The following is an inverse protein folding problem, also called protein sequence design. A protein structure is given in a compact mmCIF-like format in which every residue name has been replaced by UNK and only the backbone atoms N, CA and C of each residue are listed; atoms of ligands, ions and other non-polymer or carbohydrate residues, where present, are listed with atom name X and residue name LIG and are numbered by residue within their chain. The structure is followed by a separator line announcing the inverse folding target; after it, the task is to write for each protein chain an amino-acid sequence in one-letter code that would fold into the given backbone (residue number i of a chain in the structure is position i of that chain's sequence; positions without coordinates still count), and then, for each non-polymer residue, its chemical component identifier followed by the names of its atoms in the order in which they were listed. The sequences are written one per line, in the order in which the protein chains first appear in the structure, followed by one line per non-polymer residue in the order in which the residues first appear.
data_IF_933920953611
#
_entry.id   IF_933920953611
#
_cell.length_a   1.000
_cell.length_b   1.000
_cell.length_c   1.000
_cell.angle_alpha   90.00
_cell.angle_beta   90.00
_cell.angle_gamma   90.00
#
_symmetry.space_group_name_H-M   'P 1'
#
loop_
_entity.id
_entity.type
_entity.pdbx_description
1 polymer ?
#
# COMPACT_ATOMS: atom_id res chain seq x y z
N UNK A 1 7.33 19.04 -14.26
CA UNK A 1 7.70 19.24 -12.88
C UNK A 1 8.73 20.22 -12.39
N UNK A 2 10.10 19.98 -12.87
CA UNK A 2 10.92 20.52 -12.78
C UNK A 2 11.17 22.23 -12.79
N UNK A 3 9.95 22.44 -14.09
CA UNK A 3 9.26 23.43 -14.74
C UNK A 3 8.60 24.31 -13.82
N UNK A 4 7.71 23.43 -13.01
CA UNK A 4 6.57 23.68 -12.03
C UNK A 4 6.70 23.78 -11.02
N UNK A 5 7.75 23.30 -10.11
CA UNK A 5 8.82 23.65 -8.65
C UNK A 5 9.09 25.10 -9.02
N UNK A 6 9.94 25.41 -9.63
CA UNK A 6 10.87 26.74 -9.88
C UNK A 6 9.81 27.82 -10.70
N UNK A 7 8.78 27.75 -11.42
CA UNK A 7 7.53 28.53 -11.02
C UNK A 7 6.43 28.53 -10.04
N UNK A 8 6.34 27.80 -9.18
CA UNK A 8 6.08 27.48 -7.87
C UNK A 8 6.51 29.19 -6.70
N UNK A 9 8.15 28.39 -7.39
CA UNK A 9 9.28 28.90 -5.89
C UNK A 9 8.97 30.38 -6.61
N UNK A 10 8.96 31.06 -7.85
CA UNK A 10 8.89 32.54 -8.36
C UNK A 10 8.28 33.17 -7.99
N UNK A 11 6.58 32.42 -7.95
CA UNK A 11 5.64 33.39 -7.33
C UNK A 11 5.35 33.49 -6.07
N UNK A 12 6.38 32.93 -5.71
CA UNK A 12 6.78 32.84 -4.06
C UNK A 12 5.76 31.83 -3.26
N UNK A 13 4.84 30.68 -3.94
CA UNK A 13 4.21 30.22 -3.61
C UNK A 13 4.59 29.16 -2.36
N UNK A 14 6.02 29.29 -1.70
CA UNK A 14 6.63 27.90 -1.11
C UNK A 14 6.88 29.04 0.27
N UNK A 15 6.21 30.38 0.50
CA UNK A 15 6.49 31.43 0.96
C UNK A 15 5.44 32.02 1.75
N UNK A 16 4.29 31.78 3.12
CA UNK A 16 2.90 31.79 3.02
C UNK A 16 3.27 33.19 3.54
N UNK A 17 4.29 34.10 4.35
CA UNK A 17 4.02 35.04 4.82
C UNK A 17 4.73 36.17 4.03
N UNK A 18 4.82 35.73 2.34
CA UNK A 18 4.80 36.58 1.32
C UNK A 18 3.39 36.66 0.58
N UNK A 19 2.64 36.00 1.06
CA UNK A 19 1.20 36.16 0.45
C UNK A 19 0.35 38.09 0.28
N UNK A 20 0.57 38.38 1.42
CA UNK A 20 -0.18 39.34 1.96
C UNK A 20 -1.62 39.28 2.29
N UNK A 21 -2.71 40.38 2.49
CA UNK A 21 -3.52 39.95 2.86
C UNK A 21 -4.22 39.58 1.57
N UNK A 22 -5.14 38.22 1.85
CA UNK A 22 -5.90 37.39 0.83
C UNK A 22 -6.56 36.82 1.57
N UNK A 23 -7.80 36.24 1.14
CA UNK A 23 -9.16 35.89 2.18
C UNK A 23 -8.49 34.43 2.27
N UNK A 24 -9.53 33.73 2.82
CA UNK A 24 -9.41 32.15 3.49
C UNK A 24 -9.31 31.36 2.64
N UNK A 25 -10.02 31.31 1.38
CA UNK A 25 -10.33 30.62 0.43
C UNK A 25 -9.00 30.65 -0.52
N UNK A 26 -8.66 31.61 -1.18
CA UNK A 26 -7.34 31.56 -1.95
C UNK A 26 -6.40 31.20 -0.82
N UNK A 27 -6.07 31.42 0.29
CA UNK A 27 -4.88 30.71 1.22
C UNK A 27 -4.77 29.71 0.92
N UNK A 28 -6.13 28.84 1.62
CA UNK A 28 -6.11 27.57 1.60
C UNK A 28 -5.66 26.70 0.41
N UNK A 29 -6.21 27.61 -0.75
CA UNK A 29 -6.37 27.22 -1.92
C UNK A 29 -4.34 27.01 -2.40
N UNK A 30 -4.02 28.22 -2.41
CA UNK A 30 -2.31 28.15 -2.37
C UNK A 30 -1.91 27.17 -1.52
N UNK A 31 -2.13 26.81 -0.31
CA UNK A 31 -1.56 25.76 0.54
C UNK A 31 -1.61 23.89 -0.26
N UNK A 32 -3.30 24.18 -0.40
CA UNK A 32 -3.44 22.86 -1.30
C UNK A 32 -2.15 23.03 -3.12
N UNK A 33 -2.20 23.73 -3.69
CA UNK A 33 -1.12 23.68 -4.58
C UNK A 33 0.13 23.58 -4.13
N UNK A 34 0.87 24.38 -3.35
CA UNK A 34 1.97 24.20 -2.61
C UNK A 34 1.95 22.55 -2.43
N UNK A 35 1.26 22.07 -1.51
CA UNK A 35 1.50 20.39 -0.89
C UNK A 35 1.22 19.50 -2.21
N UNK A 36 0.64 19.92 -3.28
CA UNK A 36 0.50 19.24 -4.29
C UNK A 36 1.30 19.32 -5.24
N UNK A 37 2.40 20.30 -5.41
CA UNK A 37 3.67 20.50 -5.68
C UNK A 37 5.00 19.92 -4.89
N UNK A 38 4.56 19.75 -3.80
CA UNK A 38 5.70 19.14 -2.82
C UNK A 38 5.99 17.60 -3.08
N UNK A 39 4.69 17.31 -2.94
CA UNK A 39 4.18 15.26 -3.04
C UNK A 39 4.47 15.47 -4.47
N UNK A 40 4.16 15.78 -5.58
CA UNK A 40 4.67 15.46 -6.88
C UNK A 40 5.93 15.65 -7.24
N UNK A 41 6.87 16.53 -6.42
CA UNK A 41 8.28 17.09 -6.24
C UNK A 41 9.22 15.52 -6.27
N UNK A 42 8.46 15.63 -4.78
CA UNK A 42 9.04 14.47 -4.09
C UNK A 42 8.92 12.66 -4.97
N UNK A 43 7.89 12.69 -5.31
CA UNK A 43 7.37 11.19 -5.85
C UNK A 43 7.98 11.10 -7.13
N UNK A 44 8.48 12.33 -7.72
CA UNK A 44 9.02 12.50 -8.87
C UNK A 44 10.68 12.28 -8.54
N UNK A 45 11.02 12.92 -7.61
CA UNK A 45 12.29 12.43 -7.21
C UNK A 45 12.41 11.16 -6.73
N UNK A 46 11.72 10.73 -5.96
CA UNK A 46 11.86 9.22 -5.96
C UNK A 46 11.39 8.15 -6.74
N UNK A 47 10.86 8.62 -7.85
CA UNK A 47 10.17 7.79 -9.09
C UNK A 47 11.72 7.20 -10.40
N UNK A 48 12.11 8.46 -10.04
CA UNK A 48 13.57 8.86 -11.26
C UNK A 48 14.80 8.86 -10.65
N UNK A 49 14.97 9.13 -8.81
CA UNK A 49 16.46 8.71 -8.79
C UNK A 49 17.05 9.79 -8.93
N UNK A 50 16.51 11.30 -8.68
CA UNK A 50 16.94 12.62 -9.07
C UNK A 50 16.81 13.67 -7.37
N UNK A 51 17.89 14.29 -7.63
CA UNK A 51 18.27 14.61 -6.12
C UNK A 51 16.70 15.26 -5.62
N UNK A 52 16.07 15.55 -4.24
CA UNK A 52 15.17 16.38 -3.75
C UNK A 52 14.98 17.38 -5.04
N UNK A 53 14.25 17.94 -5.67
CA UNK A 53 14.12 19.26 -6.31
C UNK A 53 13.39 20.19 -5.19
N UNK A 54 13.18 19.95 -3.76
CA UNK A 54 12.62 20.66 -3.04
C UNK A 54 13.17 20.12 -1.42
N UNK A 55 14.16 21.24 -1.02
CA UNK A 55 14.56 20.77 0.40
C UNK A 55 13.25 21.28 1.72
N UNK A 56 13.35 20.31 2.91
CA UNK A 56 12.43 20.45 3.57
C UNK A 56 12.30 22.11 4.63
N UNK A 57 13.74 22.82 4.50
CA UNK A 57 14.13 23.97 5.16
C UNK A 57 13.65 24.97 4.50
N UNK A 58 13.07 25.10 3.17
CA UNK A 58 12.69 25.97 1.99
C UNK A 58 11.22 26.27 1.86
N UNK A 59 10.34 25.29 2.80
CA UNK A 59 9.03 24.98 2.81
C UNK A 59 7.88 25.65 4.11
N UNK A 60 7.91 26.70 3.89
CA UNK A 60 7.27 28.01 4.55
C UNK A 60 5.88 28.39 4.54
N UNK A 61 5.17 26.93 4.61
CA UNK A 61 3.59 26.98 3.70
C UNK A 61 2.87 25.98 5.42
N UNK A 62 2.22 26.56 5.64
CA UNK A 62 1.36 25.07 6.40
C UNK A 62 0.54 24.66 5.95
N UNK A 63 0.09 23.11 6.40
CA UNK A 63 -0.80 22.59 5.81
C UNK A 63 -2.05 23.00 5.73
N UNK A 64 -3.18 22.58 4.66
CA UNK A 64 -4.25 22.88 4.09
C UNK A 64 -4.98 22.48 4.84
N UNK A 65 -5.94 23.10 5.85
CA UNK A 65 -7.33 22.93 6.35
C UNK A 65 -8.27 22.65 5.78
N UNK A 66 -9.29 22.12 5.89
CA UNK A 66 -10.47 21.93 5.39
C UNK A 66 -11.29 22.53 4.54
N UNK A 67 -11.54 22.81 3.15
CA UNK A 67 -12.47 24.20 2.63
C UNK A 67 -13.68 23.19 2.70
N UNK A 68 -14.74 24.14 2.44
CA UNK A 68 -16.14 23.48 1.98
C UNK A 68 -16.35 21.92 1.38
N UNK A 69 -15.72 21.92 0.48
CA UNK A 69 -15.86 20.33 -0.37
C UNK A 69 -15.05 19.43 0.56
N UNK A 70 -14.63 19.46 1.34
CA UNK A 70 -13.38 18.51 2.30
C UNK A 70 -13.74 18.09 3.63
N UNK A 71 -15.15 18.62 4.27
CA UNK A 71 -15.00 18.24 5.75
C UNK A 71 -16.23 17.14 5.75
N UNK A 72 -15.76 16.17 4.65
CA UNK A 72 -16.53 15.12 4.28
C UNK A 72 -15.81 13.90 5.49
N UNK A 73 -16.57 13.23 6.16
CA UNK A 73 -15.83 12.30 6.84
C UNK A 73 -16.44 11.05 6.50
N UNK A 74 -15.48 9.84 6.87
CA UNK A 74 -15.70 8.40 6.34
C UNK A 74 -17.09 7.74 7.22
N UNK A 75 -18.46 7.04 6.05
CA UNK A 75 -19.45 6.82 7.14
C UNK A 75 -19.28 5.84 8.00
N UNK A 76 -19.32 5.79 9.37
CA UNK A 76 -19.09 4.59 10.39
C UNK A 76 -18.05 5.09 11.09
N UNK A 77 -16.97 5.90 10.59
CA UNK A 77 -15.66 6.56 11.27
C UNK A 77 -16.39 7.69 12.21
N UNK A 78 -15.51 8.19 13.21
CA UNK A 78 -15.43 9.51 13.78
C UNK A 78 -14.03 9.67 14.34
N UNK A 79 -12.92 9.62 13.86
CA UNK A 79 -11.82 9.49 14.64
C UNK A 79 -11.27 11.11 14.54
N UNK A 80 -10.30 11.25 14.75
CA UNK A 80 -9.63 12.74 14.82
C UNK A 80 -7.87 12.68 14.68
N UNK A 81 -8.11 13.62 13.52
CA UNK A 81 -6.59 13.82 13.84
C UNK A 81 -6.13 15.41 14.35
N UNK A 82 -4.50 15.04 14.62
CA UNK A 82 -4.11 16.90 15.08
C UNK A 82 -3.40 17.62 14.19
N UNK A 83 -3.96 18.87 14.49
CA UNK A 83 -3.51 19.44 12.99
C UNK A 83 -2.19 20.41 13.75
N UNK A 84 -1.32 21.22 12.66
CA UNK A 84 -0.04 21.77 13.14
C UNK A 84 -0.59 23.15 14.04
N UNK A 85 -1.57 23.71 14.53
CA UNK A 85 -1.94 24.11 15.50
C UNK A 85 -2.62 23.87 16.93
N UNK A 86 -2.35 22.41 16.93
CA UNK A 86 -2.32 21.75 17.91
C UNK A 86 -3.83 21.19 18.32
N UNK A 87 -4.65 21.34 17.60
CA UNK A 87 -6.00 21.93 17.41
C UNK A 87 -6.24 20.08 17.15
N UNK A 88 -7.13 19.34 17.98
CA UNK A 88 -7.76 17.88 17.25
C UNK A 88 -8.90 18.28 16.27
N UNK A 89 -9.31 17.71 15.25
CA UNK A 89 -10.27 17.66 14.55
C UNK A 89 -10.74 16.61 13.65
N UNK A 90 -12.44 16.07 13.35
CA UNK A 90 -12.44 14.93 12.49
C UNK A 90 -11.35 14.77 11.36
N UNK A 91 -11.37 13.31 11.37
CA UNK A 91 -10.83 12.74 9.84
C UNK A 91 -11.53 13.29 8.82
N UNK A 92 -11.06 13.90 8.05
CA UNK A 92 -11.58 13.85 6.22
C UNK A 92 -11.31 13.59 5.72
N UNK A 93 -12.05 13.65 4.14
CA UNK A 93 -11.59 13.72 2.66
C UNK A 93 -9.91 13.96 2.46
N UNK A 94 -9.82 15.45 2.84
CA UNK A 94 -8.67 16.18 2.80
C UNK A 94 -7.40 15.67 3.89
N UNK A 95 -7.51 14.97 4.72
CA UNK A 95 -6.91 14.21 5.71
C UNK A 95 -5.96 13.76 5.08
N UNK A 96 -6.17 12.79 4.08
CA UNK A 96 -5.13 12.29 3.28
C UNK A 96 -3.68 12.87 2.82
N UNK A 97 -4.46 14.12 2.30
CA UNK A 97 -2.97 15.10 1.88
C UNK A 97 -2.19 15.37 2.92
N UNK A 98 -3.48 15.69 4.02
CA UNK A 98 -2.01 16.08 5.20
C UNK A 98 -1.07 15.01 5.93
N UNK A 99 -1.56 13.16 5.88
CA UNK A 99 -0.98 12.58 6.02
C UNK A 99 0.05 12.20 4.73
N UNK A 100 -0.14 11.93 3.66
CA UNK A 100 0.83 11.93 2.62
C UNK A 100 2.01 12.94 2.77
N UNK A 101 1.50 14.32 2.71
CA UNK A 101 2.43 15.52 3.19
C UNK A 101 3.55 15.03 3.94
N UNK A 102 3.13 14.77 5.55
CA UNK A 102 3.55 14.84 6.78
C UNK A 102 4.61 13.09 6.25
N UNK A 103 4.06 12.28 5.48
CA UNK A 103 5.26 10.79 4.74
C UNK A 103 6.14 11.53 4.08
N UNK A 104 5.63 12.14 3.21
CA UNK A 104 6.45 12.84 2.04
C UNK A 104 8.11 13.73 2.38
N UNK A 105 7.99 14.83 3.54
CA UNK A 105 8.84 15.01 4.40
C UNK A 105 9.46 14.13 4.71
N UNK A 106 9.23 12.84 5.36
CA UNK A 106 10.28 12.25 6.31
C UNK A 106 11.18 11.13 4.63
N UNK A 107 10.31 11.23 3.43
CA UNK A 107 10.47 10.48 1.96
C UNK A 107 11.63 11.20 1.68
N UNK A 108 11.33 12.59 1.46
CA UNK A 108 12.60 13.67 1.10
C UNK A 108 13.46 13.68 2.44
N UNK A 109 13.58 13.47 3.19
CA UNK A 109 14.86 12.98 4.28
C UNK A 109 15.77 11.88 4.45
N UNK A 110 15.18 10.40 3.84
CA UNK A 110 15.58 9.38 3.32
C UNK A 110 16.07 9.58 2.31
N UNK A 111 15.31 10.31 1.11
CA UNK A 111 16.62 10.51 -0.36
C UNK A 111 17.88 11.79 0.04
N UNK A 112 17.52 12.41 1.03
CA UNK A 112 18.48 13.96 1.11
C UNK A 112 19.72 12.77 1.62
N UNK A 113 19.50 12.53 3.04
CA UNK A 113 20.42 11.72 4.09
C UNK A 113 20.92 10.17 4.17
N UNK A 114 20.25 9.45 2.94
CA UNK A 114 20.68 8.06 2.60
C UNK A 114 21.56 7.70 1.18
N UNK A 115 20.80 8.79 0.27
CA UNK A 115 21.12 8.90 -1.01
C UNK A 115 21.93 9.94 -1.65
N UNK A 116 22.47 11.10 -1.15
CA UNK A 116 22.58 12.59 -1.69
C UNK A 116 23.86 13.15 -0.29
N UNK A 117 23.85 12.33 0.82
CA UNK A 117 24.58 12.89 1.36
C UNK A 117 25.85 11.47 1.91
N UNK A 118 27.07 11.81 1.85
CA UNK A 118 28.27 10.83 2.15
C UNK A 118 28.20 10.49 3.69
N UNK A 119 28.12 9.40 4.14
CA UNK A 119 28.71 9.08 5.26
C UNK A 119 29.89 8.35 5.36
N UNK A 120 30.35 8.66 6.79
CA UNK A 120 31.82 8.46 7.37
C UNK A 120 31.91 6.58 7.75
N UNK A 121 31.09 6.23 7.95
CA UNK A 121 31.55 5.00 8.13
C UNK A 121 29.76 4.32 8.24
N UNK A 122 29.67 3.04 8.14
CA UNK A 122 28.27 1.60 8.68
C UNK A 122 27.99 2.67 9.37
N UNK A 123 28.31 2.62 10.85
CA UNK A 123 27.75 3.33 11.89
C UNK A 123 26.67 4.34 11.63
N UNK A 124 27.48 5.69 11.25
CA UNK A 124 26.51 6.69 10.97
C UNK A 124 25.25 6.05 9.89
N UNK A 125 25.78 5.66 9.03
CA UNK A 125 24.21 5.32 7.99
C UNK A 125 23.14 4.51 9.00
N UNK A 126 23.68 3.67 9.62
CA UNK A 126 22.86 2.34 10.20
C UNK A 126 22.32 3.36 10.99
N UNK A 127 22.13 4.16 11.93
CA UNK A 127 21.75 5.01 13.28
C UNK A 127 20.76 6.27 12.40
N UNK A 128 21.44 6.72 10.90
CA UNK A 128 20.24 7.68 10.09
C UNK A 128 19.50 6.13 9.51
N UNK A 129 19.39 5.48 8.99
CA UNK A 129 18.32 4.55 8.74
C UNK A 129 17.78 4.29 9.93
N UNK A 130 18.05 3.76 11.44
CA UNK A 130 17.30 3.55 12.22
C UNK A 130 16.46 4.88 12.98
N UNK A 131 17.20 5.95 12.86
CA UNK A 131 15.94 6.79 12.88
C UNK A 131 15.23 7.56 11.98
N UNK A 132 15.52 7.43 10.81
CA UNK A 132 14.03 7.06 9.77
C UNK A 132 13.09 6.62 9.88
N UNK A 133 13.86 4.91 10.59
CA UNK A 133 12.62 3.87 10.74
C UNK A 133 11.77 4.59 11.81
N UNK A 134 12.13 5.20 12.65
CA UNK A 134 11.48 5.22 14.05
C UNK A 134 10.40 6.62 13.43
N UNK A 135 10.68 7.37 12.88
CA UNK A 135 9.76 8.51 12.23
C UNK A 135 8.74 8.01 11.60
N UNK A 136 9.18 6.64 10.76
CA UNK A 136 8.18 6.21 9.62
C UNK A 136 7.16 5.68 10.25
N UNK A 137 7.58 4.42 11.73
CA UNK A 137 6.98 3.99 11.83
C UNK A 137 6.34 4.59 13.32
N UNK A 138 6.47 5.88 13.32
CA UNK A 138 5.24 6.71 14.62
C UNK A 138 4.48 7.40 13.36
N UNK A 139 4.92 7.42 12.21
CA UNK A 139 3.77 8.13 11.40
C UNK A 139 3.33 7.48 10.88
N UNK A 140 3.33 5.60 11.14
CA UNK A 140 2.47 4.62 10.78
C UNK A 140 1.09 4.20 11.83
N UNK A 141 1.64 4.13 13.14
CA UNK A 141 1.10 4.82 14.17
C UNK A 141 0.01 5.54 14.20
N UNK A 142 0.41 6.92 13.51
CA UNK A 142 -0.76 8.08 13.76
C UNK A 142 -2.03 8.00 12.73
N UNK A 143 -1.83 7.41 11.57
CA UNK A 143 -2.95 7.03 10.63
C UNK A 143 -4.36 6.36 11.24
N UNK A 144 -5.22 7.25 11.10
CA UNK A 144 -6.60 7.04 11.44
C UNK A 144 -6.99 5.65 10.92
N UNK A 145 -8.30 4.70 11.02
CA UNK A 145 -8.37 3.51 10.84
C UNK A 145 -9.12 3.70 9.57
N UNK A 146 -9.68 4.62 9.46
CA UNK A 146 -10.56 5.29 7.72
C UNK A 146 -9.02 5.33 6.85
N UNK A 147 -8.07 5.63 7.25
CA UNK A 147 -7.24 5.55 5.84
C UNK A 147 -5.98 4.28 6.44
N UNK A 148 -6.61 3.36 7.07
CA UNK A 148 -6.14 2.00 6.62
C UNK A 148 -6.80 1.32 5.57
N UNK A 149 -5.90 0.19 4.95
CA UNK A 149 -6.72 -0.16 4.12
C UNK A 149 -7.16 -1.48 4.23
N UNK A 150 -6.79 -1.99 5.99
CA UNK A 150 -7.79 -2.97 6.40
C UNK A 150 -8.90 -3.00 6.85
N UNK A 151 -9.17 -1.40 7.31
CA UNK A 151 -10.68 -0.77 7.09
C UNK A 151 -11.57 -0.77 5.91
N UNK A 152 -11.28 -1.22 5.09
CA UNK A 152 -11.92 -0.90 3.70
C UNK A 152 -11.98 -2.24 2.91
N UNK A 153 -12.09 -3.33 3.28
CA UNK A 153 -12.05 -5.18 2.48
C UNK A 153 -12.72 -5.33 1.35
N UNK A 154 -12.20 -5.95 0.65
CA UNK A 154 -12.93 -6.00 -0.69
C UNK A 154 -14.35 -6.64 -0.50
N UNK A 155 -15.23 -6.05 -1.29
CA UNK A 155 -16.66 -6.10 -1.93
C UNK A 155 -17.32 -5.82 -0.50
N UNK A 156 -17.10 -4.85 0.35
CA UNK A 156 -18.28 -4.23 1.06
C UNK A 156 -18.54 -3.22 1.12
N UNK A 157 -18.08 -2.31 0.27
CA UNK A 157 -18.77 -1.35 -0.25
C UNK A 157 -20.37 -1.30 -0.91
N UNK A 158 -21.61 -1.34 -0.22
CA UNK A 158 -22.85 -1.66 -0.50
C UNK A 158 -22.95 -0.83 -1.65
N UNK A 159 -23.89 -0.68 -2.02
CA UNK A 159 -24.40 0.40 -3.03
C UNK A 159 -25.38 1.57 -2.53
N UNK A 160 -25.41 2.65 -2.11
CA UNK A 160 -26.29 3.78 -1.21
C UNK A 160 -25.83 4.93 -1.54
N UNK A 161 -26.16 6.39 -0.73
CA UNK A 161 -25.56 6.82 -0.57
C UNK A 161 -24.00 8.02 -0.18
N UNK A 162 -23.81 6.77 0.85
CA UNK A 162 -22.29 6.40 1.54
C UNK A 162 -21.53 6.31 0.47
N UNK A 163 -21.69 5.63 -0.87
CA UNK A 163 -21.04 4.58 -1.16
C UNK A 163 -19.94 5.01 -2.24
N UNK A 164 -19.86 6.01 -2.16
CA UNK A 164 -18.93 6.98 -2.74
C UNK A 164 -17.76 7.44 -2.28
N UNK A 165 -17.91 8.12 -1.28
CA UNK A 165 -17.44 8.64 -0.07
C UNK A 165 -16.29 7.56 0.72
N UNK A 166 -17.41 6.23 0.92
CA UNK A 166 -16.81 4.99 1.09
C UNK A 166 -15.37 4.46 0.05
N UNK A 167 -15.98 4.54 -0.87
CA UNK A 167 -14.68 4.45 -2.82
C UNK A 167 -13.74 5.52 -2.31
N UNK A 168 -14.05 6.85 -2.25
CA UNK A 168 -13.02 7.64 -2.05
C UNK A 168 -12.19 7.25 -0.83
N UNK A 169 -12.36 6.80 0.58
CA UNK A 169 -11.57 6.64 0.96
C UNK A 169 -10.62 5.01 1.58
N UNK A 170 -11.51 4.09 0.82
CA UNK A 170 -10.69 3.28 0.46
C UNK A 170 -9.59 3.24 -0.76
N UNK A 171 -9.56 4.34 -1.95
CA UNK A 171 -8.70 4.42 -2.47
C UNK A 171 -7.36 5.14 -1.87
N UNK A 172 -7.85 6.22 -1.05
CA UNK A 172 -6.88 7.09 -0.50
C UNK A 172 -5.82 6.07 0.60
N UNK A 173 -6.89 5.72 1.33
CA UNK A 173 -5.80 4.08 2.68
C UNK A 173 -5.28 3.52 1.62
N UNK A 174 -5.95 2.85 0.19
CA UNK A 174 -4.64 2.08 -0.19
C UNK A 174 -3.40 2.70 -1.18
N UNK A 175 -3.91 3.80 -1.51
CA UNK A 175 -2.80 4.67 -2.09
C UNK A 175 -1.92 4.90 -0.69
N UNK A 176 -2.33 5.47 0.32
CA UNK A 176 -1.22 5.55 0.99
C UNK A 176 -0.37 4.63 1.58
N UNK A 177 -1.03 3.22 1.64
CA UNK A 177 -0.63 1.91 2.09
C UNK A 177 0.76 1.76 1.19
N UNK A 178 -0.19 1.88 0.02
CA UNK A 178 1.19 1.47 -1.00
C UNK A 178 2.23 2.71 -0.99
N UNK A 179 2.18 4.12 -0.94
CA UNK A 179 3.17 4.89 -0.74
C UNK A 179 4.41 4.38 0.47
N UNK A 180 3.66 4.33 1.56
CA UNK A 180 4.44 3.83 2.64
C UNK A 180 5.33 2.79 2.39
N UNK A 181 4.85 1.49 2.00
CA UNK A 181 5.43 0.49 1.83
C UNK A 181 6.74 0.60 0.66
N UNK A 182 6.62 1.74 -0.36
CA UNK A 182 7.33 1.76 -1.43
C UNK A 182 8.63 2.66 -0.80
N UNK A 183 8.16 3.94 0.50
CA UNK A 183 9.32 4.27 1.11
C UNK A 183 10.23 3.45 2.28
N UNK A 184 8.94 2.41 2.91
CA UNK A 184 9.86 1.50 3.50
C UNK A 184 11.13 0.82 2.61
N UNK A 185 10.97 -0.01 1.35
CA UNK A 185 11.66 -0.31 0.19
C UNK A 185 12.42 0.66 0.16
N UNK A 186 12.46 2.05 -0.15
CA UNK A 186 13.51 3.25 -0.13
C UNK A 186 14.55 3.09 0.80
N UNK A 187 13.81 3.19 1.79
CA UNK A 187 14.86 3.55 2.72
C UNK A 187 15.80 2.34 3.49
N UNK A 188 15.35 0.81 2.84
CA UNK A 188 16.28 -0.43 3.25
C UNK A 188 17.34 -0.70 2.47
N UNK A 189 16.80 -0.70 1.26
CA UNK A 189 16.82 -0.95 -0.50
C UNK A 189 18.71 -0.70 0.16
N UNK A 190 19.51 -0.02 -0.18
CA UNK A 190 20.71 0.54 0.13
C UNK A 190 21.64 -0.68 0.81
N UNK A 191 20.84 -1.43 1.52
CA UNK A 191 21.83 -2.76 2.46
C UNK A 191 21.28 -4.21 1.69
N UNK A 192 20.58 -3.47 0.16
CA UNK A 192 20.23 -5.20 0.09
C UNK A 192 21.17 -5.64 -1.65
N UNK A 193 22.05 -6.17 -1.51
CA UNK A 193 22.80 -6.41 -2.67
C UNK A 193 23.11 -7.94 -3.12
N UNK A 194 23.24 -8.46 -4.69
CA UNK A 194 23.20 -9.22 -5.14
C UNK A 194 24.94 -10.02 -5.07
N UNK A 195 24.91 -11.03 -5.01
CA UNK A 195 26.22 -11.93 -5.54
C UNK A 195 27.14 -11.31 -5.03
N UNK A 196 27.09 -10.53 -3.74
CA UNK A 196 28.52 -10.00 -2.90
C UNK A 196 29.62 -9.01 -4.55
N UNK A 197 29.02 -8.71 -5.34
CA UNK A 197 30.09 -8.08 -6.72
C UNK A 197 29.85 -6.53 -5.62
N UNK A 198 31.18 -6.42 -5.66
CA UNK A 198 31.32 -4.88 -5.35
C UNK A 198 30.98 -4.33 -6.78
N UNK A 199 30.24 -2.96 -6.19
CA UNK A 199 29.45 -1.68 -6.97
C UNK A 199 30.61 -0.86 -8.07
N UNK A 200 31.40 -2.08 -8.50
CA UNK A 200 32.64 -1.53 -9.31
C UNK A 200 32.79 -1.27 -10.27
N UNK A 201 32.03 -2.20 -11.23
CA UNK A 201 31.39 -2.03 -13.13
C UNK A 201 30.54 -1.07 -13.69
N UNK A 202 29.68 -1.14 -13.32
CA UNK A 202 28.56 -0.24 -14.03
C UNK A 202 28.48 1.63 -12.93
N UNK A 203 29.98 2.26 -13.17
CA UNK A 203 29.79 3.66 -13.35
C UNK A 203 31.15 4.02 -14.16
N UNK A 204 31.20 4.31 -15.53
CA UNK A 204 31.90 5.28 -16.17
C UNK A 204 32.13 6.83 -15.34
N UNK A 205 32.46 6.55 -14.36
CA UNK A 205 32.59 8.10 -13.38
C UNK A 205 33.72 7.89 -12.01
N UNK A 206 35.22 8.45 -12.38
CA UNK A 206 36.01 8.22 -10.99
C UNK A 206 35.54 8.97 -10.23
N UNK A 207 34.59 9.92 -10.26
CA UNK A 207 34.33 11.32 -9.21
C UNK A 207 33.10 11.09 -8.82
N UNK A 208 31.76 10.07 -8.97
CA UNK A 208 30.40 10.35 -8.21
C UNK A 208 30.57 9.72 -6.92
N UNK A 209 29.47 10.27 -6.13
CA UNK A 209 29.53 10.15 -4.30
C UNK A 209 29.48 8.60 -4.04
N UNK A 210 28.81 8.07 -5.30
CA UNK A 210 28.81 6.04 -5.51
C UNK A 210 30.14 5.74 -4.76
N UNK A 211 31.08 6.52 -5.11
CA UNK A 211 32.14 5.39 -4.67
C UNK A 211 32.32 5.54 -3.67
N UNK A 212 32.52 6.41 -2.69
CA UNK A 212 32.77 6.38 -1.04
C UNK A 212 31.46 6.01 -0.50
N UNK A 213 30.40 5.95 -0.74
CA UNK A 213 29.26 4.88 0.19
C UNK A 213 29.50 3.33 -0.14
N UNK A 214 30.60 2.93 -0.85
CA UNK A 214 30.72 1.34 -0.90
C UNK A 214 31.40 1.21 0.14
N UNK A 215 32.45 1.89 0.91
CA UNK A 215 33.58 1.63 1.70
C UNK A 215 32.33 1.62 3.34
N UNK A 216 31.02 2.86 3.05
CA UNK A 216 30.45 2.27 3.99
C UNK A 216 29.56 1.06 3.94
N UNK A 217 29.46 0.32 3.42
CA UNK A 217 28.29 -1.01 3.39
C UNK A 217 29.33 -2.36 4.02
N UNK A 218 30.49 -1.94 3.79
CA UNK A 218 31.12 -3.35 4.18
C UNK A 218 31.19 -3.90 5.49
N UNK A 219 30.62 -3.04 6.21
CA UNK A 219 31.16 -3.11 7.80
C UNK A 219 29.35 -3.08 8.40
N UNK A 220 28.77 -3.53 7.82
CA UNK A 220 27.00 -3.11 8.13
C UNK A 220 27.07 -4.54 9.19
N UNK A 221 26.52 -4.47 9.99
CA UNK A 221 26.29 -5.92 10.79
C UNK A 221 24.92 -6.96 10.43
N UNK A 222 25.50 -7.73 10.08
CA UNK A 222 24.28 -9.01 9.69
C UNK A 222 23.29 -9.40 9.96
N UNK A 223 22.67 -8.82 11.26
CA UNK A 223 21.65 -8.73 11.88
C UNK A 223 20.74 -7.57 11.59
N UNK A 224 21.22 -6.66 10.93
CA UNK A 224 21.00 -5.15 10.65
C UNK A 224 20.49 -4.99 8.95
N UNK A 225 21.48 -6.45 8.56
CA UNK A 225 20.66 -6.50 6.82
C UNK A 225 19.63 -7.79 7.12
N UNK A 226 19.75 -8.44 7.90
CA UNK A 226 18.14 -9.74 7.49
C UNK A 226 16.99 -8.63 8.85
N UNK A 227 17.50 -7.66 9.23
CA UNK A 227 16.24 -6.88 9.18
C UNK A 227 15.56 -6.21 7.97
N UNK A 228 16.84 -5.37 7.38
CA UNK A 228 16.24 -4.63 6.04
C UNK A 228 15.57 -5.30 5.12
N UNK A 229 16.54 -6.86 4.83
CA UNK A 229 16.05 -7.44 4.03
C UNK A 229 14.12 -8.16 4.25
N UNK A 230 14.26 -8.31 5.54
CA UNK A 230 12.81 -8.31 6.37
C UNK A 230 11.70 -7.67 6.25
N UNK A 231 11.94 -5.92 6.41
CA UNK A 231 11.13 -5.29 5.92
C UNK A 231 11.15 -4.63 4.56
N UNK A 232 12.06 -4.86 3.72
CA UNK A 232 11.91 -4.45 2.54
C UNK A 232 10.65 -5.74 2.04
N UNK A 233 11.04 -7.28 2.04
CA UNK A 233 10.24 -8.22 1.87
C UNK A 233 8.44 -8.20 1.98
N UNK A 234 8.21 -7.88 3.29
CA UNK A 234 6.93 -7.42 4.24
C UNK A 234 6.23 -6.22 3.46
N UNK A 235 7.14 -5.21 3.22
CA UNK A 235 6.71 -4.20 2.40
C UNK A 235 6.31 -4.44 0.82
N UNK A 236 6.82 -5.26 0.41
CA UNK A 236 6.89 -5.52 -1.09
C UNK A 236 5.38 -6.64 -1.57
N UNK A 237 5.70 -7.89 -0.68
CA UNK A 237 4.82 -8.60 -0.61
C UNK A 237 3.38 -7.77 -0.06
N UNK A 238 3.43 -7.02 0.61
CA UNK A 238 2.12 -6.44 1.26
C UNK A 238 1.84 -5.25 0.13
N UNK A 239 2.47 -4.82 -0.74
CA UNK A 239 2.02 -4.12 -1.97
C UNK A 239 1.21 -5.16 -3.22
N UNK A 240 2.36 -6.08 -3.32
CA UNK A 240 1.73 -6.91 -3.71
C UNK A 240 0.43 -7.50 -3.92
N UNK A 241 -0.37 -7.52 -3.22
CA UNK A 241 -1.69 -8.00 -2.57
C UNK A 241 -2.66 -6.93 -3.02
N UNK A 242 -2.21 -5.52 -4.13
CA UNK A 242 -2.95 -4.88 -4.69
C UNK A 242 -3.79 -5.58 -5.45
N UNK A 243 -3.12 -6.73 -6.07
CA UNK A 243 -3.95 -7.38 -7.26
C UNK A 243 -5.08 -7.94 -6.85
N UNK A 244 -5.14 -8.39 -5.55
CA UNK A 244 -6.58 -8.61 -4.98
C UNK A 244 -7.34 -7.65 -4.89
N UNK A 245 -7.68 -6.32 -4.99
CA UNK A 245 -8.15 -5.24 -5.21
C UNK A 245 -8.65 -4.60 -6.43
N UNK A 246 -9.00 -5.64 -7.31
CA UNK A 246 -9.98 -5.23 -9.06
C UNK A 246 -11.10 -4.52 -8.67
N UNK A 247 -11.62 -4.31 -7.53
CA UNK A 247 -12.59 -3.64 -7.31
C UNK A 247 -12.07 -1.73 -7.14
N UNK A 248 -10.95 -1.49 -6.13
CA UNK A 248 -10.51 -0.52 -6.31
C UNK A 248 -9.98 0.05 -7.24
N UNK A 249 -9.01 -0.54 -7.82
CA UNK A 249 -7.81 -0.71 -9.15
C UNK A 249 -9.63 0.28 -10.28
N UNK A 250 -10.42 -0.49 -11.01
CA UNK A 250 -10.91 -0.38 -11.49
C UNK A 250 -11.74 1.62 -11.32
N UNK A 251 -11.76 1.71 -10.33
CA UNK A 251 -12.49 3.03 -10.36
C UNK A 251 -11.98 4.11 -10.54
N UNK A 252 -10.07 3.91 -10.03
CA UNK A 252 -9.06 5.29 -10.15
C UNK A 252 -8.11 5.45 -11.52
N UNK A 253 -8.81 4.24 -12.65
CA UNK A 253 -8.14 3.28 -13.78
C UNK A 253 -7.23 4.38 -14.46
N UNK A 254 -7.69 5.51 -14.87
CA UNK A 254 -7.57 6.52 -16.04
C UNK A 254 -7.04 7.67 -14.95
N UNK A 255 -7.08 7.61 -13.63
CA UNK A 255 -6.53 8.96 -12.91
C UNK A 255 -4.84 8.66 -12.16
N UNK A 256 -4.47 10.02 -11.90
CA UNK A 256 -3.07 9.58 -11.32
C UNK A 256 -2.64 8.32 -9.96
N UNK A 257 -3.80 8.01 -9.30
CA UNK A 257 -3.82 7.00 -8.63
C UNK A 257 -3.16 5.23 -8.87
N UNK A 258 -3.90 5.96 -10.21
CA UNK A 258 -3.26 4.07 -11.34
C UNK A 258 -1.69 3.91 -11.50
N UNK A 259 -1.24 5.26 -11.79
CA UNK A 259 0.34 5.70 -12.63
C UNK A 259 0.96 5.52 -10.94
N UNK A 260 0.62 5.82 -9.93
CA UNK A 260 0.88 6.22 -8.59
C UNK A 260 1.17 4.67 -7.90
N UNK A 261 -0.20 4.03 -8.05
CA UNK A 261 0.08 2.39 -7.87
C UNK A 261 1.02 1.74 -8.66
N UNK A 262 1.20 1.83 -10.07
CA UNK A 262 1.78 1.01 -10.48
C UNK A 262 3.24 1.39 -10.45
N UNK A 263 3.41 2.13 -10.26
CA UNK A 263 5.33 2.92 -10.12
C UNK A 263 5.35 2.13 -8.74
N UNK A 264 4.52 2.04 -8.07
CA UNK A 264 5.16 1.63 -6.35
C UNK A 264 5.33 0.16 -6.46
N UNK A 265 4.03 -0.51 -7.22
CA UNK A 265 3.23 -2.14 -7.14
C UNK A 265 5.02 -2.63 -7.72
N UNK A 266 5.72 -1.74 -8.73
CA UNK A 266 6.67 -1.94 -10.01
C UNK A 266 7.78 -2.27 -8.96
N UNK A 267 8.33 -1.02 -8.63
CA UNK A 267 9.30 -1.51 -7.33
C UNK A 267 9.33 -2.33 -6.39
N UNK A 268 8.16 -2.77 -5.77
CA UNK A 268 7.83 -3.73 -4.77
C UNK A 268 8.28 -5.00 -6.08
N UNK A 269 8.00 -5.28 -6.95
CA UNK A 269 7.94 -6.06 -7.91
C UNK A 269 9.39 -6.84 -8.54
N UNK A 270 10.20 -5.26 -8.39
CA UNK A 270 11.61 -5.69 -8.49
C UNK A 270 12.69 -6.14 -7.13
N UNK A 271 11.83 -5.38 -5.95
CA UNK A 271 12.31 -5.70 -4.90
C UNK A 271 12.20 -7.16 -4.38
N UNK A 272 10.93 -7.53 -4.58
CA UNK A 272 10.80 -9.54 -4.41
C UNK A 272 11.75 -10.13 -5.56
N UNK A 273 11.44 -9.45 -6.72
CA UNK A 273 12.74 -11.01 -7.52
C UNK A 273 14.10 -10.39 -6.81
N UNK A 274 14.72 -9.54 -6.47
CA UNK A 274 15.96 -8.96 -5.84
C UNK A 274 15.82 -10.05 -4.72
N UNK A 275 15.37 -10.17 -3.60
CA UNK A 275 14.96 -10.90 -2.54
C UNK A 275 14.92 -12.88 -3.05
N UNK A 276 14.52 -12.73 -4.01
CA UNK A 276 14.36 -14.25 -4.61
C UNK A 276 15.41 -14.60 -4.92
N UNK A 277 16.56 -13.53 -5.58
CA UNK A 277 17.90 -13.82 -6.68
C UNK A 277 18.96 -13.99 -5.41
N UNK A 278 18.94 -13.55 -4.27
CA UNK A 278 19.33 -13.60 -3.16
C UNK A 278 19.10 -15.59 -1.94
N UNK A 279 17.96 -15.39 -2.51
CA UNK A 279 17.76 -17.11 -1.75
C UNK A 279 17.07 -17.92 -2.79
N UNK A 280 17.03 -18.03 -3.76
CA UNK A 280 16.25 -18.80 -5.60
C UNK A 280 15.46 -20.23 -4.81
N UNK A 281 16.01 -21.07 -4.03
CA UNK A 281 15.72 -22.37 -3.51
C UNK A 281 14.54 -21.80 -2.37
N UNK A 282 14.39 -20.80 -1.16
CA UNK A 282 13.94 -20.62 -0.39
C UNK A 282 12.59 -20.32 -0.45
N UNK A 283 11.67 -20.72 0.94
CA UNK A 283 10.38 -20.28 1.12
C UNK A 283 9.69 -18.80 0.53
N UNK A 284 10.79 -17.99 1.36
CA UNK A 284 10.98 -16.79 0.50
C UNK A 284 10.37 -16.23 -0.72
N UNK A 285 11.69 -16.73 -1.28
CA UNK A 285 11.81 -16.80 -3.00
C UNK A 285 11.04 -17.31 -3.64
N UNK A 286 9.92 -18.23 -3.11
CA UNK A 286 8.71 -18.96 -3.77
C UNK A 286 7.78 -18.00 -3.38
N UNK A 287 7.18 -17.31 -2.08
CA UNK A 287 6.55 -16.35 -2.35
C UNK A 287 6.92 -14.77 -2.95
N UNK A 288 7.93 -14.61 -2.82
CA UNK A 288 8.60 -13.13 -3.92
C UNK A 288 8.22 -14.04 -5.58
N UNK A 289 8.44 -14.73 -5.98
CA UNK A 289 7.67 -15.10 -7.33
C UNK A 289 6.27 -15.21 -7.43
N UNK A 290 5.69 -15.45 -6.37
CA UNK A 290 4.21 -15.28 -6.55
C UNK A 290 3.71 -13.84 -6.35
N UNK A 291 4.13 -12.83 -5.27
CA UNK A 291 4.10 -11.62 -5.41
C UNK A 291 4.26 -10.91 -6.79
N UNK A 292 5.33 -11.39 -7.54
CA UNK A 292 5.51 -10.59 -8.77
C UNK A 292 4.62 -10.89 -9.82
N UNK A 293 4.16 -12.22 -9.67
CA UNK A 293 2.87 -12.72 -10.46
C UNK A 293 1.92 -12.07 -10.23
N UNK A 294 1.63 -12.19 -9.02
CA UNK A 294 0.15 -10.73 -8.83
C UNK A 294 0.18 -9.25 -9.14
N UNK A 295 1.59 -9.14 -9.67
CA UNK A 295 1.89 -7.71 -9.92
C UNK A 295 1.47 -7.84 -11.71
N UNK A 296 2.28 -8.80 -12.11
CA UNK A 296 2.04 -8.75 -13.93
C UNK A 296 0.55 -9.10 -14.06
N UNK A 297 -0.36 -9.39 -13.12
CA UNK A 297 -1.30 -9.82 -13.55
C UNK A 297 -2.62 -9.21 -13.37
N UNK A 298 -2.02 -8.05 -12.87
CA UNK A 298 -3.03 -6.41 -12.52
C UNK A 298 -2.96 -6.13 -13.66
N UNK A 299 -2.76 -5.61 -14.73
CA UNK A 299 -3.37 -4.91 -16.28
C UNK A 299 -4.33 -5.75 -16.22
N UNK A 300 -4.48 -7.53 -16.46
CA UNK A 300 -5.13 -8.50 -17.54
C UNK A 300 -6.73 -8.47 -16.42
N UNK A 301 -6.30 -8.04 -15.32
CA UNK A 301 -7.73 -8.12 -14.22
C UNK A 301 -8.72 -7.15 -14.27
N UNK A 302 -8.00 -6.00 -14.65
CA UNK A 302 -8.62 -4.23 -14.58
C UNK A 302 -8.72 -3.90 -15.86
N UNK A 303 -8.64 -4.21 -16.91
CA UNK A 303 -8.28 -3.30 -18.11
C UNK A 303 -7.58 -2.12 -17.96
N UNK A 304 -6.60 -1.95 -17.13
CA UNK A 304 -5.59 -1.18 -16.93
C UNK A 304 -4.84 -1.25 -19.00
N UNK A 305 -4.91 0.32 -19.53
CA UNK A 305 -4.49 -0.14 -20.47
C UNK A 305 -3.14 1.12 -20.81
N UNK A 306 -2.38 1.53 -19.45
CA UNK A 306 -1.69 2.45 -19.77
C UNK A 306 -0.31 2.00 -20.23
N UNK A 307 0.78 2.60 -21.04
CA UNK A 307 1.88 1.98 -21.71
C UNK A 307 2.91 1.64 -20.58
N UNK A 308 2.49 2.37 -19.38
CA UNK A 308 3.74 2.24 -17.95
C UNK A 308 3.49 1.03 -17.72
N UNK A 309 1.67 0.16 -17.44
CA UNK A 309 1.75 -0.73 -16.91
C UNK A 309 2.60 -2.08 -17.87
N UNK A 310 2.54 -1.56 -19.09
CA UNK A 310 2.66 -2.64 -20.58
C UNK A 310 4.41 -2.52 -19.95
N UNK A 311 5.26 -1.79 -20.24
CA UNK A 311 6.65 -2.01 -19.81
C UNK A 311 6.98 -2.64 -18.34
N UNK A 312 6.67 -2.29 -17.44
CA UNK A 312 6.69 -2.90 -16.32
C UNK A 312 6.16 -4.20 -16.09
N UNK A 313 5.23 -4.49 -16.52
CA UNK A 313 4.90 -6.34 -17.35
C UNK A 313 5.85 -7.17 -18.04
N UNK A 314 6.36 -6.56 -18.82
CA UNK A 314 7.59 -6.96 -19.71
C UNK A 314 8.46 -7.27 -18.59
N UNK A 315 9.12 -5.83 -17.95
CA UNK A 315 10.56 -6.35 -17.20
C UNK A 315 10.43 -7.49 -16.13
N UNK A 316 9.19 -7.20 -15.21
CA UNK A 316 8.96 -8.14 -14.15
C UNK A 316 8.96 -9.61 -15.04
N UNK A 317 8.26 -9.65 -15.87
CA UNK A 317 8.24 -10.86 -16.69
C UNK A 317 9.75 -11.56 -17.02
N UNK A 318 10.36 -10.65 -17.37
CA UNK A 318 11.90 -11.51 -17.87
C UNK A 318 12.99 -11.09 -16.46
N UNK A 319 12.44 -10.43 -15.39
CA UNK A 319 13.10 -11.06 -14.29
C UNK A 319 12.55 -12.67 -13.86
N UNK A 320 11.15 -12.43 -13.62
CA UNK A 320 10.91 -14.22 -13.53
C UNK A 320 11.87 -15.09 -14.65
N UNK A 321 12.12 -15.02 -15.42
CA UNK A 321 12.63 -15.87 -16.31
C UNK A 321 14.15 -16.00 -15.40
N UNK A 322 14.47 -14.54 -15.21
CA UNK A 322 16.13 -14.56 -14.31
C UNK A 322 16.15 -15.29 -13.41
N UNK A 323 15.26 -15.68 -12.30
CA UNK A 323 14.71 -16.19 -11.09
C UNK A 323 14.58 -17.79 -11.02
N UNK A 324 14.11 -18.39 -12.11
CA UNK A 324 13.82 -19.41 -12.31
C UNK A 324 14.69 -19.76 -13.38
N UNK A 325 15.95 -19.39 -13.85
CA UNK A 325 17.17 -19.55 -14.34
C UNK A 325 18.16 -19.92 -13.36
N UNK A 326 17.74 -19.13 -12.44
CA UNK A 326 19.31 -19.32 -10.94
C UNK A 326 18.40 -20.04 -9.87
N UNK A 327 17.15 -20.52 -9.75
CA UNK A 327 16.79 -21.64 -9.20
C UNK A 327 17.17 -22.85 -9.89
N UNK A 328 16.70 -23.06 -11.27
CA UNK A 328 17.53 -24.33 -11.72
C UNK A 328 19.11 -24.22 -11.56
N UNK A 329 19.87 -23.35 -11.57
CA UNK A 329 21.33 -23.46 -11.33
C UNK A 329 21.41 -23.94 -9.78
N UNK A 330 20.91 -23.51 -8.60
CA UNK A 330 20.76 -23.84 -7.58
C UNK A 330 20.37 -25.13 -6.83
N UNK A 331 19.60 -25.85 -8.40
CA UNK A 331 19.22 -26.90 -7.51
C UNK A 331 19.94 -28.17 -8.18
N UNK A 332 20.67 -27.72 -9.69
CA UNK A 332 21.40 -28.20 -10.14
C UNK A 332 22.96 -28.74 -9.52
N UNK A 333 23.67 -27.15 -8.84
CA UNK A 333 25.09 -27.14 -8.33
C UNK A 333 24.60 -27.54 -6.72
N UNK A 334 23.64 -28.36 -6.28
CA UNK A 334 23.67 -28.56 -4.47
C UNK A 334 23.26 -29.66 -4.95
N UNK A 335 24.49 -30.67 -4.07
CA UNK A 335 24.34 -31.73 -4.32
C UNK A 335 23.70 -32.94 -3.08
N UNK A 336 23.29 -31.80 -2.16
CA UNK A 336 22.52 -32.39 -1.14
C UNK A 336 20.94 -33.16 -1.32
N UNK A 337 20.99 -33.40 -2.56
CA UNK A 337 19.75 -34.63 -3.47
C UNK A 337 21.01 -36.26 -3.56
N UNK A 338 22.35 -35.68 -3.27
CA UNK A 338 22.65 -37.06 -3.81
C UNK A 338 23.60 -37.30 -2.08
N UNK A 339 22.87 -37.25 -1.59
CA UNK A 339 23.61 -38.39 -0.11
C UNK A 339 23.43 -39.75 -0.05
N UNK A 340 24.14 -40.51 -0.70
CA UNK A 340 23.98 -41.97 -0.56
C UNK A 340 24.45 -42.50 0.86
N UNK A 341 24.41 -42.10 1.69
CA UNK A 341 24.43 -42.41 3.25
C UNK A 341 23.44 -43.10 3.67
N UNK A 342 22.52 -42.63 2.91
CA UNK A 342 20.85 -43.46 3.40
C UNK A 342 21.41 -44.75 3.51
N UNK A 343 21.53 -45.37 4.84
CA UNK A 343 21.42 -46.66 4.85
C UNK A 343 20.15 -47.14 4.28
N UNK A 344 19.95 -48.15 2.91
CA UNK A 344 19.09 -48.48 2.46
C UNK A 344 18.08 -49.29 2.98
N UNK A 345 17.37 -49.10 3.80
CA UNK A 345 15.80 -50.07 4.50
C UNK A 345 15.33 -49.97 3.28
N UNK A 346 14.81 -51.36 2.82
CA UNK A 346 14.24 -51.57 1.27
C UNK A 346 12.84 -50.97 1.21
N UNK A 347 12.92 -50.90 0.40
CA UNK A 347 11.86 -49.72 -0.22
C UNK A 347 10.22 -51.18 0.00
N UNK A 348 9.55 -50.33 0.84
CA UNK A 348 8.28 -51.39 0.76
C UNK A 348 7.38 -51.76 -0.34
N UNK A 349 6.74 -52.46 -0.61
CA UNK A 349 6.41 -53.15 -2.14
C UNK A 349 4.91 -52.24 -2.33
N UNK A 350 5.01 -51.49 -3.40
CA UNK A 350 4.18 -50.54 -3.66
C UNK A 350 2.28 -51.20 -3.55
N UNK A 351 1.64 -51.13 -2.74
CA UNK A 351 0.27 -51.12 -2.86
C UNK A 351 -0.15 -52.00 -1.64
N UNK A 352 0.14 -51.87 -0.23
CA UNK A 352 -0.15 -52.50 0.88
C UNK A 352 -0.76 -51.79 1.86
N UNK A 353 -2.43 -51.55 1.59
CA UNK A 353 -3.28 -51.16 3.03
C UNK A 353 -2.77 -51.12 4.19
N UNK A 354 -2.44 -49.96 5.44
CA UNK A 354 -2.11 -50.06 6.65
C UNK A 354 -3.10 -51.43 7.35
N UNK A 355 -2.52 -52.16 8.23
CA UNK A 355 -3.09 -53.35 9.15
C UNK A 355 -4.35 -53.08 10.15
N UNK A 356 -4.83 -51.76 9.71
CA UNK A 356 -5.72 -50.96 11.02
C UNK A 356 -7.45 -51.67 10.84
N UNK A 357 -7.34 -52.11 9.94
CA UNK A 357 -9.05 -52.86 9.60
C UNK A 357 -9.21 -54.25 9.14
N UNK A 358 -8.41 -55.24 10.71
CA UNK A 358 -8.84 -56.47 10.76
C UNK A 358 -9.11 -57.33 12.17
N UNK A 359 -9.59 -56.50 12.77
CA UNK A 359 -10.07 -56.95 13.46
C UNK A 359 -11.30 -56.20 14.54
N UNK A 360 -12.09 -56.71 14.26
CA UNK A 360 -13.53 -56.43 15.38
C UNK A 360 -14.99 -56.37 14.37
N UNK A 361 -15.05 -57.61 13.86
CA UNK A 361 -16.61 -57.64 13.24
C UNK A 361 -17.12 -59.38 13.86
N UNK A 362 -17.56 -59.20 14.99
CA UNK A 362 -18.39 -60.43 15.49
C UNK A 362 -17.80 -62.06 15.81
N UNK A 363 -18.03 -62.40 16.50
CA UNK A 363 -19.17 -63.35 17.01
C UNK A 363 -19.18 -63.75 18.95
N UNK A 364 -20.74 -63.95 18.79
CA UNK A 364 -21.04 -63.95 20.11
C UNK A 364 -20.67 -65.54 20.88
N UNK A 365 -20.70 -66.15 22.07
CA UNK A 365 -21.24 -66.94 23.01
C UNK A 365 -20.94 -67.49 23.91
N UNK A 366 -21.40 -67.05 25.23
CA UNK A 366 -21.94 -68.00 26.42
C UNK A 366 -21.14 -68.61 27.25
N UNK A 367 -20.56 -68.61 28.42
CA UNK A 367 -22.03 -69.13 29.35
C UNK A 367 -20.94 -68.85 31.03
N UNK A 368 -22.49 -68.90 32.09
CA UNK A 368 -22.23 -69.12 33.21
C UNK A 368 -21.07 -69.12 34.02
N UNK A 369 -21.10 -69.05 35.57
CA UNK A 369 -22.11 -68.36 36.45
C UNK A 369 -21.07 -67.75 37.61
N UNK A 370 -21.67 -66.86 38.92
CA UNK A 370 -22.64 -67.00 39.78
C UNK A 370 -22.72 -66.11 40.61
N UNK A 371 -23.68 -65.86 40.94
CA UNK A 371 -23.94 -64.39 42.20
C UNK A 371 -23.80 -65.47 43.65
N UNK A 372 -24.36 -64.50 45.01
CA UNK A 372 -24.67 -63.14 45.00
C UNK A 372 -24.54 -62.03 46.32
N UNK A 373 -24.64 -60.97 46.13
CA UNK A 373 -25.41 -60.49 47.66
C UNK A 373 -25.67 -58.87 47.25
N UNK A 374 -26.94 -58.77 47.47
CA UNK A 374 -27.56 -57.22 47.51
C UNK A 374 -27.60 -56.89 49.28
N UNK A 375 -28.42 -55.49 49.54
CA UNK A 375 -29.25 -54.82 49.34
C UNK A 375 -29.71 -53.01 49.13
N UNK A 376 -30.10 -52.87 48.22
CA UNK A 376 -31.05 -51.42 48.39
C UNK A 376 -31.13 -50.26 48.83
N UNK A 377 -31.49 -49.20 48.60
CA UNK A 377 -32.58 -48.25 48.15
C UNK A 377 -31.65 -46.92 47.93
N UNK A 378 -32.70 -46.01 47.14
CA UNK A 378 -33.66 -45.83 46.76
C UNK A 378 -34.03 -44.63 45.94
N UNK A 379 -34.90 -44.05 44.97
CA UNK A 379 -35.85 -43.20 44.19
C UNK A 379 -36.21 -42.00 45.12
N UNK A 380 -36.38 -41.24 43.89
CA UNK A 380 -37.08 -41.72 42.46
C UNK A 380 -37.24 -39.73 42.03
N UNK A 381 -37.30 -39.14 41.03
CA UNK A 381 -38.61 -38.13 40.01
C UNK A 381 -38.23 -36.86 40.70
N UNK A 382 -37.75 -36.56 39.46
CA UNK A 382 -39.16 -35.33 38.87
C UNK A 382 -39.08 -33.31 38.90
N UNK A 383 -38.80 -32.42 38.64
CA UNK A 383 -39.12 -31.88 37.08
C UNK A 383 -40.36 -30.82 38.02
N UNK A 384 -39.85 -29.71 37.55
CA UNK A 384 -40.55 -28.21 36.69
C UNK A 384 -40.58 -27.76 37.57
N UNK A 385 -40.53 -26.18 37.27
CA UNK A 385 -41.22 -24.73 36.55
C UNK A 385 -41.62 -23.75 37.71
N UNK A 386 -41.56 -22.22 37.33
CA UNK A 386 -42.42 -21.53 37.62
C UNK A 386 -41.96 -20.47 38.90
N UNK A 387 -41.89 -18.90 39.05
CA UNK A 387 -41.79 -18.15 38.03
C UNK A 387 -41.59 -17.02 38.62
N UNK A 388 -41.32 -15.38 37.84
CA UNK A 388 -42.15 -14.62 38.12
C UNK A 388 -41.40 -13.44 39.46
N UNK A 389 -41.61 -11.86 39.57
CA UNK A 389 -42.01 -11.19 38.57
C UNK A 389 -41.53 -9.63 39.04
N UNK A 390 -41.78 -8.58 38.12
CA UNK A 390 -41.91 -6.91 38.32
C UNK A 390 -40.78 -6.41 39.18
N UNK A 391 -40.59 -4.99 38.69
CA UNK A 391 -41.61 -3.96 38.05
C UNK A 391 -40.57 -2.38 38.77
N UNK A 392 -41.27 -1.23 38.02
CA UNK A 392 -41.96 -1.00 36.26
C UNK A 392 -41.67 0.48 35.71
N UNK A 393 -42.15 0.67 34.76
CA UNK A 393 -42.83 2.10 34.68
C UNK A 393 -41.96 3.51 34.12
N UNK A 394 -42.23 4.59 33.49
CA UNK A 394 -43.32 5.12 32.57
C UNK A 394 -43.11 6.03 32.50
N UNK A 395 -43.05 7.17 31.21
CA UNK A 395 -44.53 8.13 30.45
C UNK A 395 -43.73 9.52 30.18
N UNK A 396 -44.35 10.08 29.09
CA UNK A 396 -44.58 11.05 28.85
C UNK A 396 -43.62 12.29 28.30
N UNK A 397 -43.56 12.75 26.37
CA UNK A 397 -44.40 13.74 26.01
C UNK A 397 -44.32 14.85 25.94
N UNK A 398 -44.07 16.02 25.24
CA UNK A 398 -45.06 16.81 24.35
C UNK A 398 -44.52 17.61 23.30
N UNK A 399 -44.99 18.70 22.20
CA UNK A 399 -44.88 18.82 21.26
C UNK A 399 -44.39 20.33 20.76
N UNK A 400 -43.91 20.33 20.10
CA UNK A 400 -44.33 21.60 18.44
C UNK A 400 -43.68 22.49 17.74
N UNK A 401 -44.01 23.05 16.69
CA UNK A 401 -43.57 24.21 15.75
C UNK A 401 -41.77 24.40 15.12
N UNK A 402 -42.23 25.33 14.02
CA UNK A 402 -43.08 25.62 12.55
C UNK A 402 -42.04 25.88 11.42
N UNK A 403 -42.62 25.95 10.92
CA UNK A 403 -41.91 26.80 9.21
C UNK A 403 -40.52 26.69 8.91
N UNK A 404 -40.12 26.60 7.55
CA UNK A 404 -41.29 26.92 6.40
C UNK A 404 -40.79 25.98 4.77
N UNK A 405 -41.02 26.25 3.99
CA UNK A 405 -40.74 25.62 2.88
C UNK A 405 -40.25 26.66 1.41
N UNK A 406 -39.63 26.30 1.10
CA UNK A 406 -39.47 26.92 -0.59
C UNK A 406 -39.58 25.66 -1.61
N UNK A 407 -40.43 25.09 -1.85
CA UNK A 407 -40.12 24.67 -3.26
C UNK A 407 -39.93 24.53 -4.26
N UNK A 408 -38.59 24.15 -4.83
CA UNK A 408 -38.31 23.93 -6.77
C UNK A 408 -38.15 22.82 -7.14
N UNK A 409 -39.50 22.78 -7.72
CA UNK A 409 -39.79 21.82 -8.34
C UNK A 409 -39.19 21.75 -10.24
N UNK A 410 -38.71 21.12 -10.41
CA UNK A 410 -37.58 20.58 -11.51
C UNK A 410 -39.61 19.62 -12.42
N UNK A 411 -39.38 20.31 -13.59
CA UNK A 411 -40.40 19.48 -14.50
C UNK A 411 -39.45 18.38 -15.61
N UNK A 412 -39.87 17.08 -15.30
CA UNK A 412 -39.18 16.31 -16.23
C UNK A 412 -40.35 16.73 -17.78
N UNK A 413 -39.53 17.14 -19.13
CA UNK A 413 -40.41 17.06 -20.34
C UNK A 413 -39.66 16.22 -21.13
N UNK A 414 -40.56 14.74 -21.57
CA UNK A 414 -39.82 13.91 -22.26
C UNK A 414 -40.50 13.99 -23.78
N UNK A 415 -39.25 13.34 -24.32
CA UNK A 415 -38.97 13.58 -26.18
C UNK A 415 -37.93 12.85 -26.55
N UNK A 416 -38.50 11.88 -26.96
CA UNK A 416 -37.77 10.57 -27.98
C UNK A 416 -36.79 10.81 -28.82
N UNK A 417 -35.52 10.59 -29.12
CA UNK A 417 -35.38 9.53 -30.27
C UNK A 417 -34.01 9.15 -30.16
N UNK A 418 -33.42 7.75 -30.41
CA UNK A 418 -31.81 7.85 -30.87
C UNK A 418 -31.02 6.78 -30.19
N UNK A 419 -30.80 5.25 -31.06
CA UNK A 419 -30.73 4.42 -30.08
C UNK A 419 -29.10 4.80 -29.64
N UNK A 420 -28.49 3.92 -28.49
CA UNK A 420 -26.96 4.74 -27.64
C UNK A 420 -27.39 3.52 -26.39
N UNK A 421 -26.02 2.54 -26.51
CA UNK A 421 -25.74 1.93 -25.24
C UNK A 421 -25.66 2.50 -24.48
N UNK A 422 -25.76 3.38 -23.64
CA UNK A 422 -25.16 4.16 -22.24
C UNK A 422 -25.53 3.54 -20.95
N UNK A 423 -24.71 2.89 -20.05
CA UNK A 423 -24.73 1.98 -19.14
C UNK A 423 -24.32 2.96 -18.10
N UNK A 424 -24.97 3.63 -17.12
CA UNK A 424 -25.11 4.31 -15.94
C UNK A 424 -23.84 3.86 -15.13
N UNK A 425 -22.90 3.44 -15.23
CA UNK A 425 -21.72 2.59 -14.92
C UNK A 425 -20.70 4.50 -15.61
N UNK A 426 -21.22 5.31 -16.68
CA UNK A 426 -20.04 6.14 -17.39
C UNK A 426 -20.37 7.20 -16.66
N UNK A 427 -21.66 7.51 -16.24
CA UNK A 427 -21.83 9.03 -15.85
C UNK A 427 -21.78 9.46 -14.13
N UNK A 428 -21.45 7.96 -13.71
CA UNK A 428 -20.85 7.69 -11.83
C UNK A 428 -19.27 8.15 -12.35
N UNK A 429 -18.77 7.75 -13.40
CA UNK A 429 -17.20 8.09 -14.17
C UNK A 429 -17.17 9.46 -14.26
N UNK A 430 -18.66 10.20 -14.92
CA UNK A 430 -18.60 11.67 -14.77
C UNK A 430 -18.39 12.27 -13.19
N UNK A 431 -19.23 12.24 -13.05
CA UNK A 431 -19.26 12.86 -11.84
C UNK A 431 -18.47 12.31 -10.23
N UNK A 432 -18.25 11.63 -10.66
CA UNK A 432 -17.16 11.63 -9.31
C UNK A 432 -15.35 12.04 -9.62
N UNK A 433 -15.12 12.37 -10.99
CA UNK A 433 -13.96 13.11 -11.66
C UNK A 433 -14.16 14.16 -11.88
N UNK A 434 -15.67 15.02 -12.21
CA UNK A 434 -16.15 16.19 -13.03
C UNK A 434 -17.13 16.92 -12.39
N UNK A 435 -17.14 16.93 -11.01
CA UNK A 435 -17.59 17.21 -9.57
C UNK A 435 -16.13 18.52 -9.70
N UNK A 436 -16.48 19.66 -9.37
CA UNK A 436 -15.47 20.43 -9.69
C UNK A 436 -14.57 20.49 -8.64
N UNK A 437 -13.47 19.21 -7.78
CA UNK A 437 -12.93 19.37 -6.96
C UNK A 437 -11.42 19.12 -7.65
N UNK A 438 -10.42 19.74 -6.82
CA UNK A 438 -9.38 20.86 -6.90
C UNK A 438 -8.13 20.04 -7.38
N UNK A 439 -8.10 18.85 -8.20
CA UNK A 439 -7.16 18.01 -8.57
C UNK A 439 -6.90 18.02 -9.83
N UNK A 440 -7.21 18.78 -11.00
CA UNK A 440 -6.29 19.26 -12.21
C UNK A 440 -6.91 21.16 -12.05
N UNK A 441 -5.64 21.51 -12.88
CA UNK A 441 -5.94 23.10 -13.28
C UNK A 441 -7.08 22.76 -14.96
N UNK A 442 -7.81 23.87 -15.30
CA UNK A 442 -8.37 23.63 -16.18
C UNK A 442 -7.68 22.77 -17.74
N UNK A 443 -8.15 22.06 -18.65
CA UNK A 443 -7.77 21.90 -19.88
C UNK A 443 -7.49 22.73 -20.74
N UNK A 444 -6.35 23.11 -20.69
CA UNK A 444 -5.98 24.00 -21.93
C UNK A 444 -5.31 23.20 -22.89
N UNK A 445 -5.98 22.81 -23.78
CA UNK A 445 -4.68 21.58 -24.76
C UNK A 445 -3.72 22.24 -25.68
N UNK A 446 -2.73 21.03 -24.91
CA UNK A 446 -1.41 20.85 -25.07
C UNK A 446 -1.24 19.70 -25.78
N UNK A 447 -1.19 19.43 -27.13
CA UNK A 447 -0.25 18.58 -27.59
C UNK A 447 0.71 17.79 -27.06
N UNK A 448 0.23 16.15 -26.94
CA UNK A 448 0.89 15.43 -26.26
C UNK A 448 2.21 15.13 -26.97
N UNK A 449 3.39 15.65 -26.70
CA UNK A 449 4.67 14.81 -27.27
C UNK A 449 5.25 14.14 -26.98
N UNK A 450 5.98 12.86 -27.93
CA UNK A 450 6.04 11.65 -27.18
C UNK A 450 6.65 11.40 -25.79
N UNK A 451 5.86 10.63 -24.95
CA UNK A 451 6.67 11.23 -23.62
C UNK A 451 8.11 9.99 -23.37
N UNK A 452 8.90 10.89 -22.75
CA UNK A 452 10.01 9.73 -22.96
C UNK A 452 10.08 8.87 -21.70
N UNK A 453 10.79 7.63 -21.57
CA UNK A 453 10.87 6.92 -21.08
C UNK A 453 10.50 6.78 -19.75
N UNK A 454 10.06 6.08 -19.46
CA UNK A 454 9.34 5.81 -17.22
C UNK A 454 10.86 5.14 -16.86
N UNK A 455 12.18 5.42 -17.21
CA UNK A 455 13.31 3.97 -16.89
C UNK A 455 13.63 4.86 -14.96
N UNK A 456 13.02 3.74 -14.65
CA UNK A 456 13.54 3.04 -13.08
C UNK A 456 14.57 2.51 -13.08
N UNK A 457 15.51 2.39 -13.93
CA UNK A 457 16.72 1.61 -13.99
C UNK A 457 17.82 2.18 -12.62
N UNK A 458 17.41 2.77 -12.54
CA UNK A 458 17.91 3.20 -11.75
C UNK A 458 18.18 2.98 -10.06
N UNK A 459 16.96 2.86 -9.66
CA UNK A 459 16.44 1.85 -8.49
C UNK A 459 17.25 0.23 -8.66
N UNK A 460 18.17 0.00 -9.89
CA UNK A 460 18.18 -0.93 -9.57
C UNK A 460 19.93 -1.17 -9.96
N UNK A 461 20.67 -0.41 -11.16
CA UNK A 461 21.77 -0.27 -11.59
C UNK A 461 22.59 0.98 -11.13
N UNK A 462 21.76 2.11 -10.16
CA UNK A 462 22.67 3.10 -9.77
C UNK A 462 22.99 3.78 -10.68
N UNK A 463 23.09 3.90 -11.98
CA UNK A 463 23.21 5.01 -13.06
C UNK A 463 22.51 6.44 -13.52
N UNK A 464 23.05 7.00 -12.48
CA UNK A 464 21.75 8.44 -12.95
C UNK A 464 22.38 8.98 -14.54
N UNK A 465 21.20 9.31 -14.93
CA UNK A 465 21.39 9.82 -16.64
C UNK A 465 22.42 10.90 -16.31
N UNK A 466 23.27 11.38 -17.09
CA UNK A 466 23.95 11.97 -17.57
C UNK A 466 23.10 13.20 -18.28
N UNK A 467 23.34 14.65 -18.17
CA UNK A 467 22.45 15.73 -18.92
C UNK A 467 22.40 15.97 -20.17
#
# INVERSE_FOLDING_TARGET
MGTTVRAAQFIGLNQEESWGDIDTIERQTRRYVWWTVFIGAGFISMSWGTPPMLIETDCHVQQPLDVEDSFEQCPKFGSTEMYEDGQSRPVTVGSYNRFKAKMYKIANSIMHQIYFTQHNGSEELCQSISKLHQRLLAWERSIPPELRAESHPPNTIEDGEDAALKRIFAIQALTLQVSYDNVHILLFRPLISIGGIPRSRVSTRANSPALATQATFANVPSAFINIAQQQCWTSATRTSEVAKRPDLLRLFQFGFPAIHVGVHAFSAGVMLGLLALLSPLSARGQESKRGIARIIQIPKSTNLRSHVWSQMTMVLTDLMHVIATEETKALIDNPAGLDFSETHDKPGAFGEPPEYYSEAVGRDRETSSTEPQEPVSGRDGARNDLAEMHGHASGLTNMQSRTGDTNRQINWVDGMTGTGDDSPLNDLQGELFDTSGPWLPPQAGWGVGPLQEMDQSWIWDWSFPDR
#
